data_IF_125168872121
#
_entry.id   IF_125168872121
#
_cell.length_a   1.000
_cell.length_b   1.000
_cell.length_c   1.000
_cell.angle_alpha   90.00
_cell.angle_beta   90.00
_cell.angle_gamma   90.00
#
_symmetry.space_group_name_H-M   'P 1'
#
loop_
_entity.id
_entity.type
_entity.pdbx_description
1 polymer ?
#
# COMPACT_ATOMS: atom_id res chain seq x y z
N UNK A 1 -25.16 -22.98 -26.93
CA UNK A 1 -25.36 -23.55 -25.34
C UNK A 1 -24.40 -23.98 -24.64
N UNK A 2 -23.48 -24.94 -25.55
CA UNK A 2 -22.46 -25.95 -25.03
C UNK A 2 -21.24 -24.87 -24.51
N UNK A 3 -20.92 -24.09 -25.39
CA UNK A 3 -19.75 -22.88 -25.30
C UNK A 3 -20.02 -21.73 -23.38
N UNK A 4 -20.84 -21.49 -23.74
CA UNK A 4 -21.48 -21.08 -22.26
C UNK A 4 -21.07 -22.15 -21.25
N UNK A 5 -21.52 -23.22 -21.27
CA UNK A 5 -21.19 -24.30 -20.33
C UNK A 5 -19.82 -24.71 -19.72
N UNK A 6 -18.75 -25.02 -21.06
CA UNK A 6 -17.48 -24.63 -20.57
C UNK A 6 -17.03 -23.39 -19.65
N UNK A 7 -16.93 -22.52 -20.39
CA UNK A 7 -16.82 -21.04 -19.73
C UNK A 7 -16.83 -21.27 -18.08
N UNK A 8 -18.72 -21.00 -17.93
CA UNK A 8 -19.03 -21.78 -16.35
C UNK A 8 -18.05 -22.79 -15.73
N UNK A 9 -17.73 -23.54 -16.02
CA UNK A 9 -17.17 -25.15 -15.27
C UNK A 9 -15.21 -24.23 -15.26
N UNK A 10 -14.98 -23.51 -16.13
CA UNK A 10 -13.81 -23.12 -16.05
C UNK A 10 -13.36 -21.97 -15.12
N UNK A 11 -14.75 -21.13 -15.16
CA UNK A 11 -14.84 -19.81 -14.50
C UNK A 11 -15.25 -20.48 -12.89
N UNK A 12 -15.87 -21.34 -12.67
CA UNK A 12 -16.26 -21.96 -10.81
C UNK A 12 -14.91 -22.43 -10.52
N UNK A 13 -13.43 -23.24 -11.95
CA UNK A 13 -12.68 -23.70 -10.85
C UNK A 13 -11.41 -22.26 -10.77
N UNK A 14 -11.67 -21.33 -11.67
CA UNK A 14 -10.46 -20.26 -11.56
C UNK A 14 -11.06 -18.84 -10.09
N UNK A 15 -12.37 -18.94 -9.77
CA UNK A 15 -12.84 -18.69 -8.92
C UNK A 15 -12.45 -18.74 -7.67
N UNK A 16 -12.43 -20.17 -7.40
CA UNK A 16 -12.22 -21.15 -6.07
C UNK A 16 -11.18 -20.92 -6.38
N UNK A 17 -9.80 -21.15 -7.23
CA UNK A 17 -8.42 -20.47 -6.70
C UNK A 17 -8.15 -18.42 -6.63
N UNK A 18 -8.89 -17.99 -7.10
CA UNK A 18 -8.27 -16.47 -7.05
C UNK A 18 -8.48 -16.32 -5.59
N UNK A 19 -9.82 -16.53 -5.15
CA UNK A 19 -10.01 -16.54 -3.50
C UNK A 19 -8.40 -17.07 -2.25
N UNK A 20 -7.67 -18.43 -2.99
CA UNK A 20 -7.59 -19.00 -2.20
C UNK A 20 -5.99 -18.03 -2.32
N UNK A 21 -5.72 -17.19 -3.80
CA UNK A 21 -4.27 -16.74 -3.99
C UNK A 21 -4.79 -14.99 -3.13
N UNK A 22 -5.91 -14.79 -2.68
CA UNK A 22 -5.84 -13.11 -2.49
C UNK A 22 -5.31 -13.52 -0.82
N UNK A 23 -5.95 -14.81 -0.15
CA UNK A 23 -5.70 -14.80 1.07
C UNK A 23 -4.17 -15.01 1.19
N UNK A 24 -3.63 -15.99 0.40
CA UNK A 24 -2.10 -16.64 0.41
C UNK A 24 -1.22 -14.84 -0.11
N UNK A 25 -1.53 -14.36 -1.01
CA UNK A 25 -0.90 -12.82 -0.98
C UNK A 25 -0.83 -12.50 0.40
N UNK A 26 -2.29 -12.39 1.07
CA UNK A 26 -2.18 -11.27 2.19
C UNK A 26 -1.34 -11.79 3.23
N UNK A 27 -1.42 -12.93 3.46
CA UNK A 27 -0.83 -13.58 4.47
C UNK A 27 0.69 -13.67 3.97
N UNK A 28 1.22 -13.47 2.82
CA UNK A 28 2.36 -13.55 2.98
C UNK A 28 3.29 -12.24 2.90
N UNK A 29 2.77 -11.06 2.37
CA UNK A 29 2.74 -9.73 2.44
C UNK A 29 2.82 -9.31 4.14
N UNK A 30 1.75 -9.96 4.94
CA UNK A 30 2.15 -9.50 6.45
C UNK A 30 2.95 -10.18 6.82
N UNK A 31 3.66 -11.04 7.02
CA UNK A 31 4.55 -11.86 7.22
C UNK A 31 6.21 -11.22 6.67
N UNK A 32 6.48 -10.75 5.46
CA UNK A 32 7.51 -10.29 4.76
C UNK A 32 7.56 -8.56 5.82
N UNK A 33 6.13 -7.76 6.04
CA UNK A 33 6.46 -6.68 6.38
C UNK A 33 6.35 -6.93 7.61
N UNK A 34 6.09 -7.84 8.66
CA UNK A 34 6.91 -8.11 10.25
C UNK A 34 8.21 -8.37 10.19
N UNK A 35 8.87 -9.34 9.06
CA UNK A 35 10.31 -9.43 8.84
C UNK A 35 10.77 -8.32 8.91
N UNK A 36 10.54 -7.51 7.75
CA UNK A 36 11.38 -6.19 7.69
C UNK A 36 11.01 -4.99 8.72
N UNK A 37 10.21 -4.89 9.34
CA UNK A 37 10.02 -4.01 10.47
C UNK A 37 11.15 -3.87 11.33
N UNK A 38 12.15 -4.50 11.74
CA UNK A 38 13.37 -4.66 12.33
C UNK A 38 14.41 -3.99 11.61
N UNK A 39 13.97 -4.01 9.74
CA UNK A 39 15.15 -2.99 9.51
C UNK A 39 14.83 -1.76 9.43
N UNK A 40 13.42 -1.84 9.29
CA UNK A 40 12.86 -0.12 8.95
C UNK A 40 13.36 0.53 10.26
N UNK A 41 12.85 -0.22 11.48
CA UNK A 41 13.59 0.42 12.65
C UNK A 41 14.53 1.14 12.79
N UNK A 42 15.80 0.08 11.94
CA UNK A 42 17.21 0.36 11.68
C UNK A 42 17.34 1.99 10.99
N UNK A 43 16.78 1.57 9.99
CA UNK A 43 16.80 2.63 9.08
C UNK A 43 16.39 4.07 9.08
N UNK A 44 15.07 3.80 10.28
CA UNK A 44 13.91 4.75 10.58
C UNK A 44 15.50 5.67 12.02
N UNK A 45 16.04 5.03 12.67
CA UNK A 45 17.25 5.88 13.75
C UNK A 45 18.48 5.91 12.95
N UNK A 46 18.86 5.45 11.93
CA UNK A 46 19.88 6.39 11.22
C UNK A 46 19.44 7.28 10.03
N UNK A 47 18.31 7.42 9.43
CA UNK A 47 17.96 8.79 9.66
C UNK A 47 17.64 9.84 10.21
N UNK A 48 17.42 9.22 11.78
CA UNK A 48 17.37 10.38 12.96
C UNK A 48 18.68 10.67 13.63
N UNK A 49 19.49 10.16 13.50
CA UNK A 49 20.72 10.46 13.55
C UNK A 49 22.12 10.84 12.81
N UNK A 50 21.48 10.99 11.12
CA UNK A 50 22.19 11.58 10.04
C UNK A 50 21.26 12.90 9.75
N UNK A 51 19.82 13.51 9.95
CA UNK A 51 19.37 14.76 9.66
C UNK A 51 17.84 14.33 10.98
N UNK A 52 18.42 15.83 11.57
CA UNK A 52 17.13 16.50 12.02
C UNK A 52 15.58 16.46 11.03
N UNK A 53 15.73 15.44 10.05
CA UNK A 53 14.52 15.35 9.83
C UNK A 53 13.51 14.47 9.98
N UNK A 54 12.53 14.49 9.72
CA UNK A 54 11.16 13.47 9.96
C UNK A 54 11.24 12.17 8.60
N UNK A 55 11.68 11.45 9.88
CA UNK A 55 11.50 9.61 9.37
C UNK A 55 10.46 9.70 7.86
N UNK A 56 9.68 10.36 7.78
CA UNK A 56 9.12 10.44 6.62
C UNK A 56 8.39 11.43 5.67
N UNK A 57 8.91 11.58 4.78
CA UNK A 57 8.98 12.52 3.91
C UNK A 57 7.67 13.33 3.26
N UNK A 58 7.09 14.21 3.45
CA UNK A 58 5.78 14.60 3.14
C UNK A 58 6.52 15.78 2.07
N UNK A 59 6.34 15.27 0.66
CA UNK A 59 6.39 16.24 -0.54
C UNK A 59 5.23 16.92 -0.43
N UNK A 60 5.63 18.57 -0.54
CA UNK A 60 4.70 19.43 -0.92
C UNK A 60 4.98 19.50 -1.92
N UNK A 61 3.43 19.11 -2.93
CA UNK A 61 3.67 19.34 -4.52
C UNK A 61 3.05 20.62 -4.65
N UNK A 62 3.54 21.82 -5.04
CA UNK A 62 2.57 23.18 -6.13
C UNK A 62 1.56 22.61 -6.78
N UNK A 63 0.18 22.79 -6.42
CA UNK A 63 -0.83 22.23 -7.14
C UNK A 63 -0.71 23.64 -7.76
N UNK A 64 -1.45 23.64 -8.91
CA UNK A 64 -1.92 24.90 -10.15
C UNK A 64 -2.42 25.52 -9.46
N UNK A 65 -1.50 27.00 -9.87
CA UNK A 65 -2.21 28.09 -9.14
C UNK A 65 -0.40 28.78 -7.76
N UNK A 66 0.28 28.29 -7.72
CA UNK A 66 0.90 28.01 -6.74
C UNK A 66 0.75 28.02 -5.11
N UNK A 67 -0.51 27.56 -4.94
CA UNK A 67 -1.06 27.31 -3.98
C UNK A 67 -0.49 26.62 -3.04
N UNK A 68 0.66 26.05 -2.50
CA UNK A 68 0.95 24.68 -1.26
C UNK A 68 -0.33 24.72 -0.72
N UNK A 69 -0.67 23.17 -0.93
CA UNK A 69 -1.48 22.37 -0.55
C UNK A 69 -1.02 22.46 1.36
N UNK A 70 -1.12 22.95 2.33
CA UNK A 70 -0.83 22.96 3.74
C UNK A 70 -2.12 22.06 4.20
N UNK A 71 -1.67 20.82 4.26
CA UNK A 71 -3.17 20.39 5.17
C UNK A 71 -3.02 20.98 6.63
N UNK A 72 -3.32 21.90 6.70
CA UNK A 72 -3.43 23.11 8.04
C UNK A 72 -5.38 23.32 7.91
N UNK A 73 -5.67 22.64 9.04
CA UNK A 73 -7.42 23.14 9.66
C UNK A 73 -7.09 24.54 9.87
N UNK A 74 -7.22 25.52 9.36
CA UNK A 74 -7.84 26.70 9.09
C UNK A 74 -9.13 27.03 8.73
N UNK A 75 -10.24 26.83 10.08
CA UNK A 75 -11.81 26.87 9.54
C UNK A 75 -11.69 28.05 10.18
N UNK A 76 -11.79 28.60 8.45
CA UNK A 76 -12.44 30.13 8.73
C UNK A 76 -13.41 29.61 7.07
N UNK A 77 -14.61 29.43 7.63
CA UNK A 77 -15.74 29.87 7.28
C UNK A 77 -16.70 29.58 8.13
#
# INVERSE_FOLDING_TARGET
>A
MIINRLKYFSKNNLVKSKLLKEIFDRCAAAILLLLLLAIFIIISICIRLDSKGPIFFIQNRVGKDKKTLKYTNSALW
#
